data_IF_638104288085
#
_entry.id   IF_638104288085
#
_cell.length_a   1.000
_cell.length_b   1.000
_cell.length_c   1.000
_cell.angle_alpha   90.00
_cell.angle_beta   90.00
_cell.angle_gamma   90.00
#
_symmetry.space_group_name_H-M   'P 1'
#
loop_
_entity.id
_entity.type
_entity.pdbx_description
1 polymer ?
#
# COMPACT_ATOMS: atom_id res chain seq x y z
N UNK A 1 -41.41 -4.68 -40.56
CA UNK A 1 -41.34 -4.32 -38.89
C UNK A 1 -39.62 -4.37 -38.64
N UNK A 2 -38.91 -3.21 -38.74
CA UNK A 2 -37.71 -3.44 -38.33
C UNK A 2 -37.60 -2.67 -36.86
N UNK A 3 -36.81 -4.16 -36.20
CA UNK A 3 -36.83 -3.68 -34.55
C UNK A 3 -35.21 -3.30 -34.42
N UNK A 4 -34.89 -2.10 -34.14
CA UNK A 4 -33.94 -1.56 -34.00
C UNK A 4 -33.67 -1.58 -32.16
N UNK A 5 -33.01 -2.61 -32.34
CA UNK A 5 -31.98 -3.11 -31.03
C UNK A 5 -31.17 -2.02 -30.88
N UNK A 6 -30.92 -1.13 -29.35
CA UNK A 6 -30.01 0.03 -28.91
C UNK A 6 -29.46 -0.64 -27.68
N UNK A 7 -28.35 -1.14 -28.53
CA UNK A 7 -27.50 -1.80 -27.27
C UNK A 7 -26.91 -0.27 -26.18
N UNK A 8 -27.41 -0.06 -25.16
CA UNK A 8 -27.17 0.76 -24.22
C UNK A 8 -25.79 0.00 -23.40
N UNK A 9 -24.55 0.82 -23.93
CA UNK A 9 -22.98 -0.30 -22.95
C UNK A 9 -23.21 1.28 -21.90
N UNK A 10 -23.62 -0.09 -20.60
CA UNK A 10 -23.68 0.23 -19.19
C UNK A 10 -21.78 0.06 -18.87
N UNK A 11 -20.86 1.37 -18.91
CA UNK A 11 -19.78 1.12 -18.85
C UNK A 11 -20.20 1.71 -17.22
N UNK A 12 -19.81 1.15 -16.03
CA UNK A 12 -19.62 1.46 -15.01
C UNK A 12 -17.67 2.06 -14.97
N UNK A 13 -17.68 4.02 -15.23
CA UNK A 13 -16.85 4.12 -15.08
C UNK A 13 -16.76 4.62 -13.27
N UNK A 14 -16.56 4.11 -12.68
CA UNK A 14 -16.33 4.49 -11.55
C UNK A 14 -15.30 5.22 -11.41
N UNK A 15 -15.94 6.64 -11.61
CA UNK A 15 -15.20 7.52 -11.36
C UNK A 15 -15.16 7.74 -10.10
N UNK A 16 -14.11 7.43 -9.07
CA UNK A 16 -14.00 7.19 -7.88
C UNK A 16 -13.26 9.17 -7.70
N UNK A 17 -14.73 9.68 -7.18
CA UNK A 17 -14.90 10.74 -7.45
C UNK A 17 -13.87 11.67 -6.33
N UNK A 18 -12.27 11.49 -6.23
CA UNK A 18 -11.45 12.41 -5.40
C UNK A 18 -12.03 13.37 -4.71
N UNK A 19 -12.43 13.12 -3.37
CA UNK A 19 -13.06 14.63 -2.61
C UNK A 19 -11.79 15.74 -2.38
N UNK A 20 -12.27 16.79 -2.65
CA UNK A 20 -10.97 18.03 -2.55
C UNK A 20 -10.40 18.36 -1.53
N UNK A 21 -10.44 17.83 -0.50
CA UNK A 21 -9.41 17.32 0.87
C UNK A 21 -8.67 16.51 0.30
N UNK A 22 -8.61 15.06 -0.30
CA UNK A 22 -7.51 14.37 -0.59
C UNK A 22 -6.93 14.94 -1.80
N UNK A 23 -7.40 15.49 -2.36
CA UNK A 23 -7.06 16.06 -3.91
C UNK A 23 -6.01 17.02 -3.45
N UNK A 24 -6.39 17.95 -2.51
CA UNK A 24 -5.65 18.87 -1.97
C UNK A 24 -4.24 18.28 -1.48
N UNK A 25 -4.24 17.29 -0.71
CA UNK A 25 -3.06 16.96 -0.10
C UNK A 25 -2.35 15.92 -0.93
N UNK A 26 -3.20 15.63 -1.98
CA UNK A 26 -2.46 14.84 -3.26
C UNK A 26 -1.40 15.91 -4.12
N UNK A 27 -1.84 16.95 -4.19
CA UNK A 27 -0.97 17.70 -5.05
C UNK A 27 0.35 17.93 -5.09
N UNK A 28 0.74 17.95 -3.39
CA UNK A 28 2.09 17.68 -3.14
C UNK A 28 2.92 16.37 -3.54
N UNK A 29 2.31 15.31 -3.48
CA UNK A 29 2.87 13.87 -4.00
C UNK A 29 2.98 13.60 -5.55
N UNK A 30 2.18 14.24 -6.44
CA UNK A 30 1.56 14.79 -7.62
C UNK A 30 2.83 14.76 -8.87
N UNK A 31 3.72 15.74 -7.97
CA UNK A 31 4.87 15.78 -8.79
C UNK A 31 6.18 14.93 -8.50
N UNK A 32 6.46 14.03 -7.26
CA UNK A 32 7.35 13.72 -6.99
C UNK A 32 7.49 12.28 -7.55
N UNK A 33 8.52 11.92 -8.32
CA UNK A 33 9.33 10.92 -8.81
C UNK A 33 9.57 9.87 -8.47
N UNK A 34 10.04 9.59 -7.14
CA UNK A 34 10.36 8.46 -6.25
C UNK A 34 9.87 8.39 -5.06
N UNK A 35 9.91 7.71 -4.09
CA UNK A 35 9.54 7.25 -3.20
C UNK A 35 10.44 7.06 -1.80
N UNK A 36 10.34 7.06 -0.86
CA UNK A 36 11.15 7.20 0.52
C UNK A 36 10.49 6.18 1.59
N UNK A 37 10.93 5.48 1.99
CA UNK A 37 10.67 4.53 3.36
C UNK A 37 10.29 5.56 4.65
N UNK A 38 9.69 5.41 5.77
CA UNK A 38 9.46 6.12 6.43
C UNK A 38 9.98 7.01 7.52
N UNK A 39 11.19 6.53 7.32
CA UNK A 39 12.56 6.99 7.86
C UNK A 39 13.74 6.95 7.08
N UNK A 40 14.31 7.97 6.68
CA UNK A 40 15.61 8.26 5.53
C UNK A 40 16.57 8.50 6.43
N UNK A 41 17.45 8.79 5.71
CA UNK A 41 19.22 9.48 6.15
C UNK A 41 19.53 8.65 6.86
N UNK A 42 20.92 8.61 7.79
CA UNK A 42 21.49 8.25 8.73
C UNK A 42 21.53 8.08 9.65
N UNK A 43 20.32 9.16 10.32
CA UNK A 43 20.13 9.23 11.62
C UNK A 43 18.43 8.79 11.79
N UNK A 44 18.28 7.77 10.95
CA UNK A 44 16.65 7.55 10.40
C UNK A 44 15.39 8.64 10.51
N UNK A 45 16.04 10.07 10.39
CA UNK A 45 15.03 10.78 10.23
C UNK A 45 13.47 10.66 9.16
N UNK A 46 12.54 10.95 9.91
CA UNK A 46 11.23 10.31 9.12
C UNK A 46 11.46 11.55 7.78
N UNK A 47 10.61 10.54 6.77
CA UNK A 47 10.50 11.37 5.61
C UNK A 47 9.32 12.11 5.18
N UNK A 48 9.83 13.45 4.84
CA UNK A 48 8.40 14.55 4.92
C UNK A 48 7.42 13.97 3.89
N UNK A 49 7.94 13.27 2.72
CA UNK A 49 7.00 12.63 1.37
C UNK A 49 6.13 11.67 2.39
N UNK A 50 6.81 10.82 2.47
CA UNK A 50 5.78 9.58 3.81
C UNK A 50 5.20 10.49 4.63
N UNK A 51 5.21 11.39 5.43
CA UNK A 51 4.62 12.14 5.97
C UNK A 51 3.58 13.01 5.46
N UNK A 52 3.64 13.41 3.95
CA UNK A 52 2.31 13.92 3.52
C UNK A 52 1.57 13.09 3.04
N UNK A 53 1.78 11.85 2.58
CA UNK A 53 1.33 10.96 2.72
C UNK A 53 0.28 10.55 3.46
N UNK A 54 1.30 10.43 4.66
CA UNK A 54 0.44 9.39 6.28
C UNK A 54 -0.55 10.99 6.64
N UNK A 55 -0.62 11.94 6.18
CA UNK A 55 -1.53 12.61 6.47
C UNK A 55 -2.88 12.93 5.05
N UNK A 56 -2.49 11.99 4.13
CA UNK A 56 -3.53 12.19 3.10
C UNK A 56 -4.36 10.85 3.60
N UNK A 57 -4.07 9.52 3.68
CA UNK A 57 -4.35 8.44 4.08
C UNK A 57 -5.38 8.54 5.20
N UNK A 58 -5.45 9.41 6.15
CA UNK A 58 -5.72 9.63 7.48
C UNK A 58 -7.35 9.58 6.51
N UNK A 59 -7.43 10.65 5.45
CA UNK A 59 -8.91 11.74 5.48
C UNK A 59 -9.39 10.25 4.10
N UNK A 60 -8.32 9.80 3.92
CA UNK A 60 -8.74 8.91 2.12
C UNK A 60 -9.75 7.74 2.25
N UNK A 61 -10.20 7.60 1.56
CA UNK A 61 -11.29 6.01 1.80
C UNK A 61 -10.58 5.24 1.21
N UNK A 62 -10.65 3.90 0.38
CA UNK A 62 -9.96 3.08 0.01
C UNK A 62 -10.11 3.39 -1.53
N UNK A 63 -11.23 4.11 -2.01
CA UNK A 63 -11.90 4.06 -3.43
C UNK A 63 -10.83 5.20 -3.83
N UNK A 64 -10.50 6.27 -3.16
CA UNK A 64 -9.25 6.84 -3.16
C UNK A 64 -8.01 6.59 -3.48
N UNK A 65 -7.88 5.92 -2.66
CA UNK A 65 -6.61 4.90 -2.65
C UNK A 65 -6.23 3.97 -3.94
N UNK A 66 -7.15 3.70 -4.13
CA UNK A 66 -7.20 2.55 -5.56
C UNK A 66 -7.02 3.15 -6.66
N UNK A 67 -7.98 4.15 -6.71
CA UNK A 67 -7.53 5.07 -8.00
C UNK A 67 -6.06 5.76 -7.89
N UNK A 68 -5.47 6.21 -6.47
CA UNK A 68 -3.84 6.75 -6.38
C UNK A 68 -3.01 5.20 -6.76
N UNK A 69 -3.30 4.04 -6.42
CA UNK A 69 -2.70 2.92 -6.77
C UNK A 69 -2.21 2.47 -8.13
N UNK A 70 -3.49 3.22 -8.78
CA UNK A 70 -3.22 2.91 -10.38
C UNK A 70 -2.92 4.13 -11.25
N UNK A 71 -2.90 5.46 -10.74
CA UNK A 71 -2.94 6.32 -11.63
C UNK A 71 -2.24 7.60 -11.16
N UNK A 72 -1.83 7.46 -10.52
CA UNK A 72 -1.19 8.81 -9.05
C UNK A 72 0.51 8.78 -9.69
N UNK A 73 1.13 9.31 -9.14
CA UNK A 73 2.47 9.53 -8.85
C UNK A 73 3.50 8.38 -8.81
N UNK A 74 4.21 8.07 -8.69
CA UNK A 74 5.20 7.07 -8.32
C UNK A 74 5.37 6.93 -6.75
N UNK A 75 5.45 8.01 -5.94
CA UNK A 75 4.97 8.05 -4.61
C UNK A 75 3.73 7.65 -4.50
N UNK A 76 2.34 8.51 -4.85
CA UNK A 76 1.45 8.02 -4.59
C UNK A 76 1.19 5.99 -5.08
N UNK A 77 1.25 5.60 -5.63
CA UNK A 77 0.77 4.66 -5.98
C UNK A 77 1.55 3.65 -5.49
N UNK A 78 2.70 3.72 -5.00
CA UNK A 78 3.47 2.90 -4.13
C UNK A 78 2.46 3.13 -2.76
N UNK A 79 2.53 4.16 -2.13
CA UNK A 79 1.97 4.32 -1.03
C UNK A 79 0.72 4.26 -0.62
N UNK A 80 -0.33 4.43 -1.82
CA UNK A 80 -1.80 3.71 -1.47
C UNK A 80 -1.71 2.31 -1.86
N UNK A 81 -1.01 1.96 -2.55
CA UNK A 81 -1.05 0.36 -2.85
C UNK A 81 -0.49 -0.45 -1.48
N UNK A 82 0.44 -0.03 -1.05
CA UNK A 82 1.18 -0.46 0.92
C UNK A 82 -0.37 -0.24 1.59
N UNK A 83 -0.92 1.10 1.78
CA UNK A 83 -2.18 1.50 2.51
C UNK A 83 -3.39 0.39 2.35
N UNK A 84 -3.48 0.60 1.13
CA UNK A 84 -4.68 -0.86 1.01
C UNK A 84 -4.15 -2.14 1.61
N UNK A 85 -3.29 -2.70 1.33
CA UNK A 85 -2.78 -3.92 2.29
C UNK A 85 -3.11 -3.56 3.74
N UNK A 86 -2.56 -2.57 4.24
CA UNK A 86 -2.60 -2.44 5.67
C UNK A 86 -4.13 -1.95 6.07
N UNK A 87 -5.02 -2.01 5.61
CA UNK A 87 -6.64 -1.22 5.79
C UNK A 87 -7.13 -3.08 5.52
N UNK A 88 -6.41 -4.18 4.81
CA UNK A 88 -6.92 -4.93 4.46
C UNK A 88 -8.03 -5.14 3.05
N UNK A 89 -7.58 -4.53 2.31
CA UNK A 89 -8.53 -4.38 1.20
C UNK A 89 -8.16 -5.04 0.39
N UNK A 90 -8.99 -5.75 -0.27
CA UNK A 90 -8.35 -7.63 -1.63
C UNK A 90 -8.37 -6.62 -2.94
N UNK A 91 -8.58 -5.09 -3.04
CA UNK A 91 -7.77 -4.61 -4.26
C UNK A 91 -6.54 -4.43 -4.25
N UNK A 92 -5.70 -4.68 -3.02
CA UNK A 92 -4.24 -4.97 -3.19
C UNK A 92 -3.81 -5.35 -4.06
N UNK A 93 -4.02 -7.20 -3.80
CA UNK A 93 -4.18 -7.72 -5.11
C UNK A 93 -4.51 -7.77 -6.39
N UNK A 94 -5.16 -6.73 -6.68
CA UNK A 94 -5.89 -6.26 -8.52
C UNK A 94 -4.37 -5.24 -8.62
N UNK A 95 -4.01 -4.48 -7.60
CA UNK A 95 -2.79 -3.67 -8.20
C UNK A 95 -1.35 -4.41 -8.07
N UNK A 96 -1.46 -5.49 -7.04
CA UNK A 96 -0.31 -6.47 -7.11
C UNK A 96 -0.26 -7.35 -8.72
N UNK A 97 -1.80 -7.98 -8.85
CA UNK A 97 -1.94 -8.28 -10.63
C UNK A 97 -1.07 -7.58 -11.74
N UNK A 98 -1.56 -6.45 -11.43
CA UNK A 98 -1.43 -4.72 -12.70
C UNK A 98 0.28 -4.50 -12.79
N UNK A 99 1.11 -4.70 -12.03
CA UNK A 99 2.45 -3.96 -11.78
C UNK A 99 3.15 -5.49 -11.89
N UNK A 100 2.83 -6.93 -11.64
CA UNK A 100 3.28 -8.19 -11.35
C UNK A 100 3.50 -8.36 -13.33
N UNK A 101 2.35 -8.11 -14.11
CA UNK A 101 2.07 -8.05 -14.88
C UNK A 101 3.26 -6.87 -15.81
N UNK A 102 2.86 -5.62 -15.45
CA UNK A 102 3.74 -4.42 -16.13
C UNK A 102 4.71 -3.68 -15.11
N UNK A 103 5.82 -4.41 -15.30
CA UNK A 103 6.59 -3.97 -14.41
C UNK A 103 6.66 -2.11 -14.28
N UNK A 104 7.22 -1.61 -13.36
CA UNK A 104 7.25 -0.21 -13.28
C UNK A 104 8.58 -0.28 -12.56
N UNK A 105 9.92 0.49 -12.66
CA UNK A 105 11.00 0.44 -12.04
C UNK A 105 10.40 1.97 -11.61
N UNK A 106 10.88 2.40 -10.77
CA UNK A 106 11.04 3.65 -9.90
C UNK A 106 12.41 3.68 -9.16
N UNK A 107 12.93 4.71 -8.89
CA UNK A 107 13.51 5.38 -7.39
C UNK A 107 13.27 5.28 -6.59
N UNK A 108 13.42 4.55 -5.27
CA UNK A 108 13.29 4.34 -3.59
C UNK A 108 14.52 4.79 -3.28
N UNK A 109 13.71 5.30 -1.90
CA UNK A 109 15.42 5.69 -0.84
C UNK A 109 14.90 4.66 0.32
N UNK A 110 15.73 4.05 0.63
CA UNK A 110 15.69 3.35 2.17
C UNK A 110 16.56 4.19 2.98
N UNK A 111 16.91 4.47 4.41
CA UNK A 111 17.17 5.12 4.85
C UNK A 111 18.37 6.45 4.42
N UNK A 112 19.79 5.77 3.68
CA UNK A 112 20.35 6.81 3.20
C UNK A 112 20.62 6.20 1.32
N UNK A 113 19.99 4.90 1.20
CA UNK A 113 20.40 4.42 0.03
C UNK A 113 19.48 5.03 -0.76
N UNK A 114 19.62 5.49 -2.34
CA UNK A 114 18.94 5.19 -3.12
C UNK A 114 18.84 4.39 -4.07
N UNK A 115 18.04 3.66 -4.77
CA UNK A 115 18.10 2.22 -5.89
C UNK A 115 16.65 2.21 -6.62
N UNK A 116 16.93 1.67 -8.14
CA UNK A 116 15.48 1.44 -8.75
C UNK A 116 15.35 0.50 -8.25
N UNK A 117 13.92 0.10 -7.67
CA UNK A 117 12.99 -0.67 -7.48
C UNK A 117 11.76 -0.78 -8.59
N UNK A 118 11.41 -2.24 -8.83
CA UNK A 118 10.03 -2.10 -9.07
C UNK A 118 8.95 -2.06 -8.05
N UNK A 119 7.97 -1.41 -8.26
CA UNK A 119 6.74 -1.72 -7.46
C UNK A 119 6.28 -2.63 -7.09
N UNK A 120 6.15 -3.76 -7.64
CA UNK A 120 5.75 -5.40 -7.17
C UNK A 120 6.94 -6.10 -6.20
N UNK A 121 8.49 -5.15 -6.42
CA UNK A 121 9.29 -5.76 -5.10
C UNK A 121 8.66 -4.96 -4.16
N UNK A 122 8.84 -3.57 -4.14
CA UNK A 122 8.09 -3.06 -2.57
C UNK A 122 6.99 -3.37 -1.71
N UNK A 123 5.93 -4.15 -2.96
CA UNK A 123 4.66 -4.85 -2.23
C UNK A 123 5.15 -5.33 -1.75
N UNK A 124 5.76 -6.79 -2.30
CA UNK A 124 6.37 -8.37 -1.65
C UNK A 124 6.73 -7.66 -0.52
N UNK A 125 7.73 -6.68 -0.31
CA UNK A 125 8.79 -6.49 1.04
C UNK A 125 7.75 -6.36 1.85
N UNK A 126 7.04 -5.46 1.61
CA UNK A 126 6.36 -4.42 2.67
C UNK A 126 4.69 -6.01 3.63
N UNK A 127 4.42 -6.96 2.29
CA UNK A 127 4.04 -8.11 2.89
C UNK A 127 4.73 -9.34 3.91
N UNK A 128 6.12 -9.22 3.29
CA UNK A 128 7.36 -9.97 3.95
C UNK A 128 7.48 -9.38 5.32
N UNK A 129 7.32 -7.89 5.33
CA UNK A 129 7.73 -6.94 6.76
C UNK A 129 6.49 -7.50 7.60
N UNK A 130 5.59 -7.83 7.33
CA UNK A 130 4.49 -7.12 8.10
C UNK A 130 4.31 -8.76 9.30
N UNK A 131 5.19 -9.91 8.97
CA UNK A 131 4.72 -11.01 9.85
C UNK A 131 5.55 -10.57 11.05
N UNK A 132 6.88 -10.13 10.80
CA UNK A 132 7.60 -9.56 12.13
C UNK A 132 6.62 -8.44 12.54
N UNK A 133 6.27 -7.26 11.89
CA UNK A 133 5.21 -6.34 12.81
C UNK A 133 4.24 -6.82 13.40
N UNK A 134 3.15 -7.73 13.32
CA UNK A 134 2.10 -8.38 13.70
C UNK A 134 2.90 -9.33 15.32
N UNK A 135 3.95 -10.28 15.24
CA UNK A 135 4.65 -10.99 16.22
C UNK A 135 5.02 -9.84 16.99
N UNK A 136 5.84 -8.39 16.38
CA UNK A 136 6.03 -7.65 17.82
C UNK A 136 4.94 -6.70 17.95
N UNK A 137 3.84 -6.21 17.25
CA UNK A 137 2.81 -6.12 18.02
C UNK A 137 1.76 -6.85 19.25
N UNK A 138 1.70 -8.30 18.32
CA UNK A 138 1.00 -9.32 19.32
C UNK A 138 1.55 -9.12 20.77
N UNK A 139 3.09 -9.44 20.66
CA UNK A 139 3.82 -9.60 21.85
C UNK A 139 3.57 -7.93 22.76
N UNK A 140 3.86 -7.03 22.06
CA UNK A 140 3.60 -5.92 23.17
C UNK A 140 2.13 -5.94 23.81
N UNK A 141 1.45 -6.29 22.73
CA UNK A 141 -0.24 -5.94 23.37
C UNK A 141 -0.40 -7.36 24.58
N UNK A 142 0.55 -8.33 24.89
CA UNK A 142 0.29 -9.39 25.61
C UNK A 142 1.10 -8.79 26.92
N UNK A 143 2.52 -7.96 27.07
CA UNK A 143 2.97 -7.74 27.86
C UNK A 143 2.37 -6.33 28.32
N UNK A 144 1.49 -5.78 27.62
CA UNK A 144 1.00 -4.19 28.20
C UNK A 144 -0.24 -4.99 28.69
N UNK A 145 -0.19 -5.98 28.89
CA UNK A 145 -1.92 -6.23 29.92
C UNK A 145 -1.26 -6.28 31.31
N UNK A 146 0.16 -6.76 31.56
CA UNK A 146 0.51 -7.25 32.69
C UNK A 146 0.89 -5.67 33.77
N UNK A 147 0.34 -4.66 32.58
CA UNK A 147 1.14 -2.86 32.70
C UNK A 147 3.10 -3.09 33.38
N UNK A 148 3.45 -4.12 32.16
CA UNK A 148 5.17 -4.23 32.65
C UNK A 148 5.12 -3.45 31.42
N UNK A 149 5.10 -2.46 30.25
CA UNK A 149 5.89 -1.84 29.21
C UNK A 149 5.92 -0.30 29.75
N UNK A 150 7.63 0.07 29.71
CA UNK A 150 7.82 1.50 29.54
C UNK A 150 7.08 2.37 28.22
N UNK A 151 7.13 3.56 28.50
CA UNK A 151 6.50 4.60 27.76
C UNK A 151 6.66 4.32 26.10
N UNK A 152 8.12 3.87 26.22
CA UNK A 152 8.57 3.84 24.31
C UNK A 152 7.98 3.13 24.09
N UNK A 153 7.79 1.74 24.59
CA UNK A 153 7.36 0.76 24.27
C UNK A 153 5.55 0.18 23.65
N UNK A 154 4.96 1.55 25.05
CA UNK A 154 3.56 2.06 24.66
C UNK A 154 3.31 2.76 23.39
N UNK A 155 4.40 3.88 23.04
CA UNK A 155 3.86 4.19 22.41
C UNK A 155 4.41 3.62 20.52
N UNK A 156 5.12 2.17 20.76
CA UNK A 156 5.56 1.75 19.98
C UNK A 156 4.07 0.87 19.32
N UNK A 157 3.76 -0.03 20.56
CA UNK A 157 2.18 -0.24 20.53
C UNK A 157 1.05 0.30 20.04
N UNK A 158 1.07 1.47 20.19
CA UNK A 158 0.12 2.12 19.52
C UNK A 158 0.11 2.31 18.23
N UNK A 159 1.41 3.14 17.74
CA UNK A 159 1.76 2.91 16.23
C UNK A 159 1.51 1.84 15.27
N UNK A 160 1.69 0.79 15.70
CA UNK A 160 1.98 -0.64 15.09
C UNK A 160 -0.28 -1.05 15.43
N UNK A 161 -0.29 -0.98 16.51
CA UNK A 161 -2.15 -0.97 16.50
C UNK A 161 -2.56 0.12 15.43
N UNK A 162 -2.40 1.50 15.26
CA UNK A 162 -3.13 2.46 14.70
C UNK A 162 -2.96 1.95 12.98
N UNK A 163 -1.41 1.53 12.54
CA UNK A 163 -1.25 0.92 10.83
C UNK A 163 -1.74 -0.26 10.51
N UNK A 164 -1.76 -1.52 11.79
CA UNK A 164 -2.20 -2.72 11.00
C UNK A 164 -3.18 -3.11 12.25
N UNK A 165 -4.10 -2.48 12.26
CA UNK A 165 -5.19 -2.89 13.09
C UNK A 165 -6.31 -4.20 12.33
N UNK A 166 -5.89 -3.62 11.40
CA UNK A 166 -6.70 -4.39 10.02
C UNK A 166 -6.66 -5.92 9.54
N UNK A 167 -5.12 -6.43 9.94
CA UNK A 167 -4.04 -7.43 9.75
C UNK A 167 -4.41 -8.21 10.27
N UNK A 168 -4.41 -9.28 10.32
CA UNK A 168 -4.27 -10.51 11.33
C UNK A 168 -3.08 -11.58 10.70
N UNK A 169 -2.60 -12.45 11.33
CA UNK A 169 -1.73 -13.41 10.72
C UNK A 169 -2.51 -14.17 9.51
N UNK A 170 -3.67 -14.69 9.74
CA UNK A 170 -4.39 -15.38 8.61
C UNK A 170 -4.88 -14.77 7.37
N UNK A 171 -5.16 -13.62 7.70
CA UNK A 171 -5.11 -12.17 5.96
C UNK A 171 -3.45 -12.60 5.78
N UNK A 172 -2.79 -12.06 6.58
CA UNK A 172 -1.47 -12.30 5.57
C UNK A 172 -1.23 -13.64 5.28
N UNK A 173 -1.49 -14.72 5.84
CA UNK A 173 -1.54 -15.89 4.68
C UNK A 173 -2.21 -16.11 3.29
N UNK A 174 -3.33 -15.41 3.52
CA UNK A 174 -4.23 -14.81 2.84
C UNK A 174 -3.50 -14.41 1.38
N UNK A 175 -3.30 -13.55 1.54
CA UNK A 175 -2.22 -12.26 0.92
C UNK A 175 -0.82 -13.15 -0.23
N UNK A 176 -0.13 -13.78 0.85
CA UNK A 176 1.07 -14.70 0.13
C UNK A 176 0.91 -15.57 -0.61
N UNK A 177 -0.02 -16.48 -0.12
CA UNK A 177 -0.86 -17.84 -1.34
C UNK A 177 -1.37 -16.77 -2.70
N UNK A 178 -2.22 -15.60 -2.43
CA UNK A 178 -2.60 -15.10 -3.46
C UNK A 178 -1.58 -14.59 -4.51
N UNK A 179 -0.33 -13.85 -4.32
CA UNK A 179 0.58 -13.18 -4.32
C UNK A 179 1.27 -14.42 -5.61
N UNK A 180 1.35 -15.62 -4.47
CA UNK A 180 2.21 -16.57 -5.15
C UNK A 180 1.28 -17.36 -6.25
N UNK A 181 0.06 -17.81 -6.33
CA UNK A 181 -0.66 -17.23 -7.52
C UNK A 181 -0.55 -16.73 -8.79
N UNK A 182 -0.70 -15.32 -8.54
CA UNK A 182 -0.21 -14.69 -9.68
C UNK A 182 0.84 -14.30 -10.16
N UNK A 183 2.08 -14.73 -9.31
CA UNK A 183 3.49 -14.85 -9.52
C UNK A 183 3.41 -16.16 -10.84
N UNK A 184 3.06 -17.27 -10.29
CA UNK A 184 2.94 -18.30 -11.07
C UNK A 184 1.68 -18.24 -12.56
N UNK A 185 1.11 -17.58 -12.02
CA UNK A 185 0.56 -17.32 -13.55
C UNK A 185 0.94 -16.78 -14.54
N UNK A 186 1.71 -15.72 -14.14
CA UNK A 186 2.25 -14.84 -14.86
C UNK A 186 3.97 -15.34 -15.53
N UNK A 187 4.22 -16.29 -14.77
CA UNK A 187 5.42 -17.17 -15.10
C UNK A 187 4.74 -18.06 -16.42
N UNK A 188 3.79 -18.94 -16.17
CA UNK A 188 3.54 -19.48 -17.35
C UNK A 188 3.17 -18.82 -18.31
N UNK A 189 2.74 -17.55 -18.32
CA UNK A 189 2.55 -16.99 -19.72
C UNK A 189 3.15 -16.63 -20.47
N UNK A 190 4.56 -16.89 -20.16
CA UNK A 190 6.15 -16.37 -20.59
C UNK A 190 6.82 -17.91 -21.67
N UNK A 191 5.81 -18.35 -21.64
CA UNK A 191 6.46 -19.42 -22.93
C UNK A 191 6.43 -19.10 -23.79
N UNK A 192 7.36 -19.22 -24.83
CA UNK A 192 7.40 -18.84 -26.08
C UNK A 192 6.97 -19.06 -27.30
#
# INVERSE_FOLDING_TARGET
MKLKIVFIFFFPFFNAQISNNVKLLAKSLDTISYAESPHIDIDGRESKIYNYFKKLSKIANNDELYFFAKHGSNSLRIYSSQELFKRNDKRFLTIYRIYSKNPLLITYQSGCVKSKKNITQLLTDEVSATEEILTMRDELARKNKGNKLENFMKKTLIDLEENYKNLTRKDLRFYKIEMEKIDQQNSMGKLP
#
